data_IF_817675436743
#
_entry.id   IF_817675436743
#
_cell.length_a   1.000
_cell.length_b   1.000
_cell.length_c   1.000
_cell.angle_alpha   90.00
_cell.angle_beta   90.00
_cell.angle_gamma   90.00
#
_symmetry.space_group_name_H-M   'P 1'
#
loop_
_entity.id
_entity.type
_entity.pdbx_description
1 polymer ?
#
# COMPACT_ATOMS: atom_id res chain seq x y z
N UNK A 1 -5.52 13.01 39.30
CA UNK A 1 -4.38 12.92 38.28
C UNK A 1 -4.06 13.00 36.77
N UNK A 2 -3.76 14.33 36.32
CA UNK A 2 -3.36 14.42 35.04
C UNK A 2 -2.52 13.15 34.83
N UNK A 3 -2.99 11.93 34.05
CA UNK A 3 -1.81 11.22 32.98
C UNK A 3 -1.14 12.12 31.29
N UNK A 4 0.10 11.89 32.10
CA UNK A 4 0.58 12.18 31.60
C UNK A 4 0.65 11.94 30.18
N UNK A 5 -0.03 12.40 29.19
CA UNK A 5 -0.36 11.91 27.61
C UNK A 5 1.12 11.67 26.34
N UNK A 6 2.59 11.85 27.31
CA UNK A 6 3.53 11.52 26.62
C UNK A 6 4.34 10.56 26.84
N UNK A 7 3.67 9.83 27.61
CA UNK A 7 4.38 8.31 27.99
C UNK A 7 3.78 7.50 27.49
N UNK A 8 4.45 6.85 26.88
CA UNK A 8 4.28 5.21 26.47
C UNK A 8 4.00 4.53 27.67
N UNK A 9 2.35 4.01 27.50
CA UNK A 9 2.07 2.57 28.27
C UNK A 9 2.86 1.27 27.79
N UNK A 10 3.27 0.65 29.36
CA UNK A 10 3.75 -0.64 28.89
C UNK A 10 2.68 -1.82 28.85
N UNK A 11 1.74 -1.66 28.78
CA UNK A 11 0.21 -2.37 28.50
C UNK A 11 0.01 -2.41 27.03
N UNK A 12 0.36 -1.41 26.19
CA UNK A 12 -0.03 -0.90 24.80
C UNK A 12 0.64 -2.99 24.00
N UNK A 13 -0.10 -3.60 24.07
CA UNK A 13 0.36 -4.74 23.15
C UNK A 13 0.40 -4.09 21.43
N UNK A 14 -0.06 -3.53 21.14
CA UNK A 14 -0.21 -3.43 19.28
C UNK A 14 0.69 -2.09 19.10
N UNK A 15 1.48 -1.26 20.02
CA UNK A 15 2.30 -0.23 19.17
C UNK A 15 3.62 0.30 20.59
N UNK A 16 4.18 0.95 20.06
CA UNK A 16 5.28 1.89 21.22
C UNK A 16 4.58 3.37 21.48
N UNK A 17 3.67 3.61 21.03
CA UNK A 17 3.04 5.27 21.06
C UNK A 17 2.76 5.67 22.11
N UNK A 18 2.81 7.00 22.43
CA UNK A 18 1.98 7.73 23.70
C UNK A 18 1.01 7.61 23.20
N UNK A 19 -0.45 7.89 24.45
CA UNK A 19 -1.40 8.09 24.16
C UNK A 19 -1.84 9.15 22.84
N UNK A 20 -0.90 10.48 23.51
CA UNK A 20 -1.38 11.60 22.80
C UNK A 20 -1.07 11.30 20.84
N UNK A 21 -0.25 10.63 20.31
CA UNK A 21 -0.08 10.14 18.82
C UNK A 21 -0.97 8.94 18.98
N UNK A 22 -1.49 8.35 19.56
CA UNK A 22 -2.47 7.34 19.60
C UNK A 22 -3.30 7.96 18.75
N UNK A 23 -4.08 8.95 19.43
CA UNK A 23 -5.24 9.91 19.44
C UNK A 23 -5.08 10.58 17.97
N UNK A 24 -3.99 10.99 17.99
CA UNK A 24 -3.48 11.55 16.49
C UNK A 24 -3.73 10.68 15.06
N UNK A 25 -3.58 9.92 15.23
CA UNK A 25 -3.83 8.57 14.32
C UNK A 25 -4.94 8.06 14.18
N UNK A 26 -5.83 8.51 15.31
CA UNK A 26 -7.30 7.25 15.17
C UNK A 26 -8.25 8.48 14.18
N UNK A 27 -7.53 10.18 13.68
CA UNK A 27 -8.25 10.59 13.07
C UNK A 27 -8.80 9.63 11.98
N UNK A 28 -9.93 9.77 11.44
CA UNK A 28 -9.72 9.08 10.14
C UNK A 28 -10.07 9.59 8.17
N UNK A 29 -9.50 11.02 8.37
CA UNK A 29 -8.47 11.72 7.17
C UNK A 29 -7.71 12.18 8.09
N UNK A 30 -6.87 12.75 7.03
CA UNK A 30 -5.56 13.25 7.14
C UNK A 30 -4.95 13.79 5.29
N UNK A 31 -3.91 14.66 6.11
CA UNK A 31 -3.14 15.22 4.54
C UNK A 31 -2.07 14.39 4.75
N UNK A 32 -1.06 14.39 3.66
CA UNK A 32 0.47 14.04 3.96
C UNK A 32 1.09 14.24 2.72
N UNK A 33 1.98 15.29 2.77
CA UNK A 33 3.06 16.09 2.06
C UNK A 33 4.33 15.72 2.16
N UNK A 34 4.62 14.86 1.32
CA UNK A 34 5.77 14.54 1.77
C UNK A 34 6.69 15.82 1.03
N UNK A 35 8.50 15.87 1.32
CA UNK A 35 8.81 17.04 0.97
C UNK A 35 8.88 16.80 -0.65
N UNK A 36 9.62 17.28 -2.24
CA UNK A 36 9.36 17.18 -2.98
C UNK A 36 11.14 15.84 -3.05
N UNK A 37 10.44 15.44 -4.31
CA UNK A 37 11.65 14.28 -4.69
C UNK A 37 12.92 14.68 -5.12
N UNK A 38 14.21 14.21 -5.05
CA UNK A 38 15.67 14.40 -5.36
C UNK A 38 15.32 14.02 -6.96
N UNK A 39 16.20 14.75 -7.99
CA UNK A 39 16.08 14.28 -9.48
C UNK A 39 16.17 12.90 -9.78
N UNK A 40 16.95 12.40 -9.62
CA UNK A 40 17.31 10.62 -9.53
C UNK A 40 16.36 9.84 -8.66
N UNK A 41 15.64 10.27 -8.05
CA UNK A 41 14.32 9.57 -7.27
C UNK A 41 12.96 9.20 -8.13
N UNK A 42 12.69 10.37 -9.11
CA UNK A 42 12.15 10.49 -9.76
C UNK A 42 12.11 9.36 -11.44
N UNK A 43 12.92 8.98 -11.38
CA UNK A 43 13.09 7.73 -12.27
C UNK A 43 12.19 6.46 -12.07
N UNK A 44 11.95 6.24 -10.68
CA UNK A 44 11.39 5.70 -10.21
C UNK A 44 9.22 5.54 -10.36
N UNK A 45 8.98 4.31 -10.58
CA UNK A 45 7.10 4.34 -10.88
C UNK A 45 6.75 4.83 -9.01
N UNK A 46 5.54 5.62 -9.66
CA UNK A 46 4.71 5.90 -8.24
C UNK A 46 4.57 5.11 -7.14
N UNK A 47 6.03 5.61 -6.12
CA UNK A 47 5.53 5.26 -4.47
C UNK A 47 4.80 6.27 -4.27
N UNK A 48 3.93 5.11 -3.06
CA UNK A 48 3.39 6.07 -2.04
C UNK A 48 4.67 6.64 -1.12
N UNK A 49 5.12 7.67 -0.20
CA UNK A 49 5.77 7.88 0.28
C UNK A 49 6.18 7.28 1.25
N UNK A 50 7.40 7.25 2.06
CA UNK A 50 7.78 6.25 3.18
C UNK A 50 7.60 6.86 4.30
N UNK A 51 7.71 7.94 4.34
CA UNK A 51 7.15 8.75 5.69
C UNK A 51 5.78 8.38 6.39
N UNK A 52 5.06 8.33 4.99
CA UNK A 52 3.27 7.67 5.25
C UNK A 52 3.38 6.45 5.96
N UNK A 53 4.36 5.84 5.45
CA UNK A 53 3.97 4.37 5.62
C UNK A 53 5.01 3.75 7.13
N UNK A 54 5.53 4.51 7.77
CA UNK A 54 6.36 4.60 8.30
C UNK A 54 5.00 5.04 9.61
N UNK A 55 4.19 5.91 9.73
CA UNK A 55 3.11 5.95 10.59
C UNK A 55 2.22 4.76 10.79
N UNK A 56 1.80 3.75 9.54
CA UNK A 56 1.06 3.19 10.14
C UNK A 56 1.81 1.63 10.38
N UNK A 57 3.52 1.52 9.93
CA UNK A 57 4.33 0.85 10.67
C UNK A 57 4.24 1.19 12.24
N UNK A 58 4.34 2.40 12.75
CA UNK A 58 4.44 2.88 14.35
C UNK A 58 3.00 2.22 14.94
N UNK A 59 1.86 2.70 14.19
CA UNK A 59 0.94 2.44 14.89
C UNK A 59 -0.13 0.47 14.58
N UNK A 60 0.62 0.04 14.07
CA UNK A 60 -0.03 -1.30 13.54
C UNK A 60 0.93 -2.45 13.63
N UNK A 61 2.44 -2.00 14.74
CA UNK A 61 3.53 -2.80 15.05
C UNK A 61 4.49 -2.29 16.13
N UNK A 62 5.10 -3.03 16.75
CA UNK A 62 6.32 -2.47 18.21
C UNK A 62 7.89 -2.80 17.20
N UNK A 63 8.74 -2.07 17.27
CA UNK A 63 9.93 -3.34 16.92
C UNK A 63 10.59 -4.27 16.85
N UNK A 64 10.93 -4.59 15.89
CA UNK A 64 11.17 -6.04 15.41
C UNK A 64 10.19 -7.03 15.06
N UNK A 65 9.25 -6.23 15.47
CA UNK A 65 8.09 -7.02 14.15
C UNK A 65 7.99 -7.15 12.94
N UNK A 66 7.25 -8.50 12.02
CA UNK A 66 7.50 -8.56 10.80
C UNK A 66 6.21 -7.61 10.32
N UNK A 67 7.07 -6.63 9.17
CA UNK A 67 6.03 -6.04 8.18
C UNK A 67 6.12 -6.77 6.65
N UNK A 68 4.67 -6.91 6.13
CA UNK A 68 4.77 -7.52 5.22
C UNK A 68 3.99 -6.32 3.39
N UNK A 69 5.20 -6.43 2.50
CA UNK A 69 4.53 -5.80 1.47
C UNK A 69 4.63 -6.70 -0.08
N UNK A 70 3.06 -7.75 -0.62
CA UNK A 70 3.13 -8.13 -1.68
C UNK A 70 3.48 -7.40 -2.87
N UNK A 71 3.47 -6.22 -2.76
CA UNK A 71 3.62 -5.35 -4.36
C UNK A 71 4.59 -4.44 -3.82
N UNK A 72 5.88 -4.94 -3.70
CA UNK A 72 7.28 -3.88 -3.13
C UNK A 72 7.74 -2.83 -3.89
N UNK A 73 7.41 -3.02 -5.18
CA UNK A 73 7.99 -2.04 -6.38
C UNK A 73 9.15 -1.40 -6.00
N UNK A 74 9.81 -0.08 -5.94
CA UNK A 74 11.11 -0.45 -5.70
C UNK A 74 11.20 0.26 -4.03
N UNK A 75 10.91 -0.57 -3.32
CA UNK A 75 11.00 -0.79 -1.63
C UNK A 75 10.55 0.11 -0.57
N UNK A 76 9.85 1.01 -1.25
CA UNK A 76 9.24 1.89 0.33
C UNK A 76 8.40 1.37 1.45
N UNK A 77 8.08 0.66 1.66
CA UNK A 77 7.73 -0.25 2.82
C UNK A 77 8.90 -0.40 3.22
N UNK A 78 9.98 -1.39 3.08
CA UNK A 78 10.82 -1.94 3.43
C UNK A 78 11.99 -0.70 4.03
N UNK A 79 11.99 0.51 3.19
CA UNK A 79 12.69 1.89 3.60
C UNK A 79 11.74 2.15 5.27
N UNK A 80 10.79 2.13 5.15
CA UNK A 80 9.93 2.49 6.36
C UNK A 80 10.04 1.51 7.18
N UNK A 81 10.59 -0.13 6.76
CA UNK A 81 10.60 -0.73 7.94
C UNK A 81 12.10 -0.46 8.57
N UNK A 82 13.22 -0.22 7.93
CA UNK A 82 14.25 0.50 8.45
C UNK A 82 14.66 1.49 9.52
N UNK A 83 13.47 2.81 9.10
CA UNK A 83 13.59 3.64 9.63
C UNK A 83 12.91 3.69 10.73
N UNK A 84 12.25 3.04 10.77
CA UNK A 84 11.55 2.24 12.20
C UNK A 84 11.61 0.45 12.96
N UNK A 85 13.01 0.59 12.89
CA UNK A 85 13.42 -0.82 13.42
C UNK A 85 12.65 -2.05 13.23
N UNK A 86 11.93 -2.07 12.24
CA UNK A 86 10.89 -3.28 11.77
C UNK A 86 11.66 -4.14 10.73
N UNK A 87 11.40 -5.23 10.61
CA UNK A 87 11.86 -6.52 9.53
C UNK A 87 10.72 -6.44 8.75
N UNK A 88 11.39 -6.07 7.39
CA UNK A 88 10.56 -5.57 6.24
C UNK A 88 11.18 -7.45 5.40
N UNK A 89 9.39 -7.36 4.89
CA UNK A 89 9.77 -8.50 3.99
C UNK A 89 9.17 -7.71 2.77
N UNK A 90 9.56 -8.07 1.34
CA UNK A 90 8.68 -7.79 0.42
C UNK A 90 8.28 -8.99 -1.15
N UNK A 91 7.66 -8.88 -1.99
CA UNK A 91 7.54 -9.65 -2.92
C UNK A 91 7.51 -8.77 -3.88
N UNK A 92 8.31 -8.83 -4.70
CA UNK A 92 8.43 -7.50 -6.30
C UNK A 92 8.30 -8.49 -7.53
N UNK A 93 7.30 -8.78 -8.46
CA UNK A 93 7.53 -9.90 -9.56
C UNK A 93 8.53 -9.39 -10.44
N UNK A 94 9.18 -7.86 -10.91
CA UNK A 94 9.97 -7.53 -12.08
C UNK A 94 11.65 -7.40 -11.20
N UNK A 95 12.40 -8.19 -11.51
CA UNK A 95 13.69 -7.86 -11.33
C UNK A 95 14.39 -6.63 -11.04
N UNK A 96 14.11 -5.94 -12.34
CA UNK A 96 14.38 -4.13 -12.49
C UNK A 96 14.16 -3.81 -11.06
N UNK A 97 12.54 -3.54 -10.94
CA UNK A 97 12.53 -2.78 -9.14
C UNK A 97 12.89 -3.86 -7.78
N UNK A 98 12.78 -5.17 -7.91
CA UNK A 98 13.60 -5.41 -7.13
C UNK A 98 14.55 -4.80 -6.51
N UNK A 99 15.77 -5.13 -7.68
CA UNK A 99 17.18 -4.88 -7.19
C UNK A 99 16.97 -3.06 -6.91
N UNK A 100 16.28 -2.15 -7.35
CA UNK A 100 16.14 -0.68 -7.06
C UNK A 100 15.85 -0.85 -5.56
N UNK A 101 14.88 -1.89 -5.17
CA UNK A 101 14.74 -2.33 -3.62
C UNK A 101 15.92 -2.17 -2.98
N UNK A 102 16.65 -3.29 -3.29
CA UNK A 102 17.69 -4.10 -2.58
C UNK A 102 18.87 -2.82 -2.24
N UNK A 103 18.82 -1.72 -3.47
CA UNK A 103 20.10 -1.25 -3.31
C UNK A 103 19.58 0.14 -2.23
N UNK A 104 18.60 -0.03 -1.83
CA UNK A 104 18.01 0.99 -0.89
C UNK A 104 17.57 0.78 0.59
N UNK A 105 18.04 -0.46 0.85
CA UNK A 105 17.45 -1.00 1.90
C UNK A 105 18.98 -2.05 2.55
N UNK A 106 18.58 -1.67 3.90
CA UNK A 106 20.23 -2.70 4.67
C UNK A 106 19.47 -4.13 4.61
N UNK A 107 20.95 -4.90 4.99
CA UNK A 107 20.26 -6.26 4.49
C UNK A 107 19.83 -7.43 5.62
N UNK A 108 19.41 -6.29 6.49
CA UNK A 108 18.15 -6.76 7.39
C UNK A 108 16.47 -6.94 6.62
N UNK A 109 16.79 -6.14 5.48
CA UNK A 109 15.30 -6.14 4.85
C UNK A 109 15.06 -7.41 3.71
N UNK A 110 13.96 -7.68 3.98
CA UNK A 110 14.15 -8.90 2.65
C UNK A 110 13.41 -8.74 1.20
N UNK A 111 14.26 -8.82 0.40
CA UNK A 111 13.58 -8.62 -1.33
C UNK A 111 13.37 -10.16 -1.46
N UNK A 112 12.22 -10.04 -2.21
CA UNK A 112 11.97 -11.61 -2.95
C UNK A 112 11.50 -11.33 -4.27
N UNK A 113 12.02 -12.04 -5.14
CA UNK A 113 11.36 -11.90 -6.77
C UNK A 113 10.91 -12.96 -7.02
N UNK A 114 9.77 -12.43 -6.66
CA UNK A 114 8.86 -13.87 -7.38
C UNK A 114 7.14 -13.51 -7.75
N UNK A 115 6.10 -14.00 -7.90
CA UNK A 115 4.70 -13.75 -7.63
C UNK A 115 4.37 -13.98 -6.51
N UNK A 116 3.83 -12.66 -5.95
CA UNK A 116 3.35 -12.77 -5.03
C UNK A 116 1.83 -13.91 -4.77
N UNK A 117 0.94 -14.03 -5.64
CA UNK A 117 0.11 -15.19 -6.14
C UNK A 117 0.54 -16.42 -5.62
N UNK A 118 1.92 -16.58 -5.28
CA UNK A 118 2.42 -18.50 -4.63
C UNK A 118 2.71 -17.62 -3.17
N UNK A 119 2.30 -16.92 -2.16
CA UNK A 119 3.10 -16.35 -1.18
C UNK A 119 3.48 -17.80 -0.21
N UNK A 120 2.48 -18.62 0.07
CA UNK A 120 2.64 -20.00 1.06
C UNK A 120 3.63 -20.64 0.71
N UNK A 121 4.23 -20.94 -0.86
CA UNK A 121 5.63 -21.67 -1.37
C UNK A 121 6.43 -21.16 -1.30
N UNK A 122 6.33 -19.39 -0.92
CA UNK A 122 7.47 -18.77 -0.73
C UNK A 122 7.69 -18.68 0.51
N UNK A 123 6.66 -18.29 1.67
CA UNK A 123 6.82 -18.64 3.40
C UNK A 123 7.72 -19.87 3.79
N UNK A 124 7.09 -21.05 3.08
CA UNK A 124 7.85 -22.45 3.22
C UNK A 124 9.26 -22.20 2.79
N UNK A 125 9.66 -21.91 1.59
CA UNK A 125 11.14 -22.32 1.03
C UNK A 125 12.00 -21.15 1.44
N UNK A 126 11.61 -20.21 2.55
CA UNK A 126 12.65 -18.64 3.17
C UNK A 126 12.24 -18.84 4.30
N UNK A 127 11.76 -20.18 5.06
CA UNK A 127 11.41 -19.90 6.36
C UNK A 127 11.25 -19.01 6.92
N UNK A 128 10.37 -17.80 6.57
CA UNK A 128 10.22 -17.01 7.22
C UNK A 128 9.05 -16.75 8.35
N UNK A 129 9.58 -15.46 9.03
CA UNK A 129 8.62 -15.73 10.68
C UNK A 129 6.98 -15.18 9.82
N UNK A 130 6.16 -15.62 10.81
CA UNK A 130 4.61 -15.06 10.87
C UNK A 130 4.75 -13.43 10.61
N UNK A 131 3.23 -12.81 9.86
CA UNK A 131 3.20 -11.43 9.67
C UNK A 131 2.73 -10.58 10.77
N UNK A 132 3.33 -10.10 11.06
CA UNK A 132 2.67 -8.90 12.16
C UNK A 132 1.57 -7.82 11.71
N UNK A 133 2.27 -7.21 10.49
CA UNK A 133 1.41 -6.39 9.60
C UNK A 133 1.60 -6.22 7.92
N UNK A 134 0.59 -6.29 7.58
CA UNK A 134 1.03 -6.10 5.48
C UNK A 134 0.40 -4.83 5.70
N UNK A 135 0.96 -3.70 4.82
CA UNK A 135 0.20 -2.81 4.27
C UNK A 135 1.23 -2.72 2.45
N UNK A 136 0.33 -1.85 1.91
CA UNK A 136 0.68 -2.30 0.57
C UNK A 136 -0.52 -1.15 -0.34
N UNK A 137 0.07 -0.62 -1.56
CA UNK A 137 -1.17 -0.59 -2.50
C UNK A 137 -1.06 -1.29 -3.87
N UNK A 138 -1.80 -1.42 -4.29
CA UNK A 138 -1.84 -2.67 -5.35
C UNK A 138 -1.34 -1.65 -6.40
N UNK A 139 -0.75 -2.63 -7.43
CA UNK A 139 -0.90 -1.52 -8.98
C UNK A 139 -2.38 -1.43 -9.49
N UNK A 140 -2.84 -0.66 -10.13
CA UNK A 140 -3.91 -0.16 -10.38
C UNK A 140 -4.17 -0.65 -11.87
N UNK A 141 -4.13 -2.08 -12.14
CA UNK A 141 -4.33 -2.21 -13.44
C UNK A 141 -5.37 -1.98 -14.32
N UNK A 142 -6.31 -2.06 -14.20
CA UNK A 142 -7.69 -1.56 -15.10
C UNK A 142 -6.94 0.09 -15.12
N UNK A 143 -6.33 0.89 -14.36
CA UNK A 143 -6.39 2.22 -14.76
C UNK A 143 -4.68 2.52 -15.37
N UNK A 144 -3.73 1.74 -15.13
CA UNK A 144 -2.49 1.74 -15.35
C UNK A 144 -2.49 1.91 -17.16
N UNK A 145 -3.25 0.87 -17.87
CA UNK A 145 -3.31 0.68 -19.29
C UNK A 145 -3.88 1.84 -20.31
N UNK A 146 -4.30 3.03 -19.30
CA UNK A 146 -5.53 3.98 -20.02
C UNK A 146 -4.71 5.33 -20.38
N UNK A 147 -4.51 5.78 -21.37
CA UNK A 147 -3.86 6.95 -21.94
C UNK A 147 -4.38 7.87 -21.87
N UNK A 148 -4.46 9.08 -20.80
CA UNK A 148 -4.69 10.07 -20.05
C UNK A 148 -3.70 10.85 -19.94
N UNK A 149 -3.82 12.46 -20.15
CA UNK A 149 -3.27 13.89 -19.77
C UNK A 149 -1.81 13.27 -19.09
N UNK A 150 -2.26 12.67 -17.53
CA UNK A 150 -1.11 12.24 -17.04
C UNK A 150 -0.22 11.19 -17.36
N UNK A 151 -0.65 10.20 -18.38
CA UNK A 151 0.06 9.33 -19.27
C UNK A 151 1.09 9.74 -20.07
N UNK A 152 0.37 10.92 -21.07
CA UNK A 152 0.99 11.71 -22.03
C UNK A 152 2.39 12.43 -21.37
N UNK A 153 2.19 13.08 -19.94
CA UNK A 153 3.41 13.84 -19.55
C UNK A 153 4.55 12.62 -19.02
N UNK A 154 4.61 11.50 -18.87
CA UNK A 154 5.42 10.77 -18.28
C UNK A 154 6.13 10.31 -19.26
N UNK A 155 5.46 9.64 -20.44
CA UNK A 155 6.08 9.19 -21.62
C UNK A 155 7.16 10.35 -21.87
N UNK A 156 6.44 12.15 -22.26
CA UNK A 156 6.94 12.99 -22.75
C UNK A 156 9.02 12.75 -21.10
N UNK A 157 8.81 12.95 -20.34
CA UNK A 157 9.68 12.40 -19.45
C UNK A 157 10.32 11.23 -19.11
N UNK A 158 10.24 10.43 -20.08
CA UNK A 158 10.32 9.04 -20.25
C UNK A 158 10.85 8.40 -18.93
N UNK A 159 9.67 8.27 -18.27
CA UNK A 159 9.38 7.47 -17.50
C UNK A 159 7.99 6.43 -17.88
N UNK A 160 8.43 5.20 -16.95
CA UNK A 160 7.70 3.78 -17.25
C UNK A 160 6.16 4.10 -17.23
N UNK A 161 5.23 3.73 -17.82
CA UNK A 161 4.04 4.01 -17.95
C UNK A 161 3.27 2.35 -17.61
N UNK A 162 4.05 1.58 -18.29
CA UNK A 162 3.67 -0.20 -17.86
C UNK A 162 4.75 -1.04 -18.10
N UNK A 163 4.44 -1.56 -16.75
CA UNK A 163 5.62 -2.47 -15.76
C UNK A 163 5.82 -3.75 -15.89
N UNK A 164 5.49 -4.14 -16.58
CA UNK A 164 5.49 -5.55 -17.47
C UNK A 164 4.57 -5.94 -18.25
N UNK A 165 5.11 -6.94 -18.92
CA UNK A 165 3.78 -7.94 -20.33
C UNK A 165 3.84 -8.97 -19.87
N UNK A 166 4.09 -9.60 -18.40
CA UNK A 166 3.94 -10.59 -17.83
C UNK A 166 2.43 -10.67 -17.73
N UNK A 167 1.86 -12.33 -17.79
CA UNK A 167 0.60 -12.64 -17.83
C UNK A 167 -0.21 -12.05 -16.11
N UNK A 168 0.81 -12.72 -15.38
CA UNK A 168 0.53 -12.84 -14.01
C UNK A 168 0.55 -11.36 -12.91
N UNK A 169 1.20 -10.19 -13.71
CA UNK A 169 1.27 -9.20 -13.24
C UNK A 169 -0.40 -9.01 -13.13
N UNK A 170 -0.27 -8.35 -12.04
CA UNK A 170 -1.88 -7.95 -11.55
C UNK A 170 -1.73 -6.10 -12.28
N UNK A 171 -1.07 -5.38 -12.87
CA UNK A 171 -1.28 -4.37 -13.93
C UNK A 171 -1.92 -4.89 -15.00
N UNK A 172 -1.71 -6.24 -15.41
CA UNK A 172 -1.65 -6.12 -17.03
C UNK A 172 -3.69 -6.86 -16.76
N UNK A 173 -4.34 -7.36 -15.74
CA UNK A 173 -5.28 -7.04 -15.35
C UNK A 173 -6.81 -6.38 -16.02
N UNK A 174 -7.07 -7.01 -16.98
CA UNK A 174 -7.56 -5.46 -17.76
C UNK A 174 -9.12 -5.36 -17.20
N UNK A 175 -9.94 -6.72 -16.80
CA UNK A 175 -11.26 -6.71 -16.21
C UNK A 175 -11.70 -6.44 -15.15
N UNK A 176 -12.59 -5.59 -14.14
CA UNK A 176 -12.28 -5.26 -13.20
C UNK A 176 -12.97 -5.89 -12.00
N UNK A 177 -13.80 -7.02 -12.12
CA UNK A 177 -14.32 -8.03 -11.35
C UNK A 177 -12.90 -9.19 -11.61
N UNK A 178 -12.35 -9.39 -12.15
CA UNK A 178 -10.85 -10.53 -12.15
C UNK A 178 -10.19 -9.98 -11.48
N UNK A 179 -10.07 -8.67 -11.65
CA UNK A 179 -9.15 -8.02 -10.73
C UNK A 179 -8.98 -8.24 -9.07
N UNK A 180 -10.58 -7.60 -8.99
CA UNK A 180 -10.77 -8.05 -7.45
C UNK A 180 -10.43 -9.35 -6.91
N UNK A 181 -11.36 -10.05 -8.00
CA UNK A 181 -10.92 -11.79 -7.42
C UNK A 181 -9.75 -12.46 -7.25
N UNK A 182 -8.96 -12.29 -8.07
CA UNK A 182 -7.33 -12.21 -7.94
C UNK A 182 -6.40 -11.51 -6.30
N UNK A 183 -7.72 -10.21 -6.36
CA UNK A 183 -6.63 -9.37 -5.27
C UNK A 183 -6.82 -9.71 -4.46
N UNK A 184 -8.26 -10.15 -4.02
CA UNK A 184 -8.94 -10.70 -2.71
C UNK A 184 -8.21 -12.48 -2.91
N UNK A 185 -7.88 -13.85 -3.49
CA UNK A 185 -7.36 -14.16 -3.14
C UNK A 185 -6.09 -14.06 -3.10
N UNK A 186 -5.29 -13.41 -3.42
CA UNK A 186 -3.44 -13.11 -2.67
C UNK A 186 -4.06 -12.52 -1.38
N UNK A 187 -4.87 -11.61 -0.97
CA UNK A 187 -4.85 -11.60 0.55
C UNK A 187 -5.32 -12.51 1.33
N UNK A 188 -6.21 -13.29 0.81
CA UNK A 188 -7.23 -14.85 1.51
C UNK A 188 -6.25 -15.95 1.85
N UNK A 189 -4.48 -16.17 0.64
CA UNK A 189 -3.38 -16.62 0.48
C UNK A 189 -2.55 -15.97 1.95
N UNK A 190 -2.09 -14.51 1.81
CA UNK A 190 -1.40 -13.53 2.49
C UNK A 190 -2.38 -14.17 4.23
N UNK A 191 -3.78 -14.24 4.22
CA UNK A 191 -3.97 -14.05 5.78
C UNK A 191 -2.85 -15.34 6.20
N UNK A 192 -3.21 -16.80 5.42
CA UNK A 192 -2.55 -18.45 6.81
C UNK A 192 -1.35 -17.78 7.11
N UNK A 193 -0.44 -16.55 6.60
CA UNK A 193 0.84 -16.69 7.01
C UNK A 193 0.48 -15.62 8.11
N UNK A 194 0.07 -14.99 8.12
CA UNK A 194 -0.41 -13.80 9.30
C UNK A 194 -0.67 -14.60 10.41
N UNK A 195 -0.27 -13.81 12.06
CA UNK A 195 -1.11 -13.69 12.95
C UNK A 195 -1.70 -14.05 13.21
N UNK A 196 -2.60 -14.03 14.59
CA UNK A 196 -3.78 -13.68 14.76
C UNK A 196 -3.88 -12.87 15.14
N UNK A 197 -5.27 -11.75 15.09
CA UNK A 197 -5.11 -10.29 15.60
C UNK A 197 -4.02 -9.40 14.84
N UNK A 198 -3.45 -9.46 14.23
CA UNK A 198 -2.40 -8.81 12.89
C UNK A 198 -3.82 -7.73 12.19
N UNK A 199 -3.04 -6.81 11.54
CA UNK A 199 -3.86 -6.28 10.48
C UNK A 199 -2.85 -5.89 9.21
N UNK A 200 -4.16 -6.06 7.93
CA UNK A 200 -3.48 -5.71 6.91
C UNK A 200 -4.35 -4.17 6.53
N UNK A 201 -3.26 -3.10 5.96
CA UNK A 201 -3.39 -2.11 5.58
C UNK A 201 -3.40 -2.15 4.00
N UNK A 202 -4.62 -1.75 3.30
CA UNK A 202 -4.61 -2.01 1.87
C UNK A 202 -4.79 -0.13 1.45
N UNK A 203 -4.18 0.60 0.68
CA UNK A 203 -3.90 1.83 0.18
C UNK A 203 -4.70 1.77 -1.52
N UNK A 204 -5.74 2.02 -1.54
CA UNK A 204 -6.19 1.88 -2.82
C UNK A 204 -7.01 3.09 -2.97
N UNK A 205 -7.15 3.41 -4.38
CA UNK A 205 -8.31 4.57 -5.22
C UNK A 205 -9.52 4.65 -5.66
N UNK A 206 -10.25 4.79 -5.38
CA UNK A 206 -11.37 4.95 -6.49
C UNK A 206 -11.14 5.91 -7.77
N UNK A 207 -11.61 5.60 -8.87
CA UNK A 207 -10.93 6.01 -10.06
C UNK A 207 -12.01 6.13 -11.10
N UNK A 208 -12.23 6.89 -11.86
CA UNK A 208 -13.14 6.89 -13.39
C UNK A 208 -12.40 6.02 -14.47
N UNK A 209 -13.45 5.30 -15.02
CA UNK A 209 -13.33 4.51 -16.46
C UNK A 209 -14.68 5.19 -17.26
N UNK A 210 -13.85 6.05 -18.41
CA UNK A 210 -15.09 6.28 -19.29
C UNK A 210 -15.97 7.11 -18.00
N UNK A 211 -17.01 6.86 -19.04
CA UNK A 211 -18.31 7.77 -18.05
C UNK A 211 -18.71 7.26 -16.43
N UNK A 212 -18.00 6.12 -16.46
CA UNK A 212 -18.86 5.47 -15.12
C UNK A 212 -17.47 5.96 -13.93
N UNK A 213 -17.91 6.14 -12.48
CA UNK A 213 -16.76 6.31 -11.55
C UNK A 213 -16.94 5.08 -10.59
N UNK A 214 -15.97 4.03 -10.52
CA UNK A 214 -15.37 2.69 -10.24
C UNK A 214 -15.09 2.65 -8.52
N UNK A 215 -15.86 2.52 -8.11
CA UNK A 215 -15.46 2.29 -5.92
C UNK A 215 -15.07 1.08 -5.94
N UNK A 216 -13.51 0.96 -6.53
CA UNK A 216 -12.99 -0.16 -6.62
C UNK A 216 -12.55 -0.24 -4.87
N UNK A 217 -12.11 0.53 -4.30
CA UNK A 217 -12.04 0.87 -2.87
C UNK A 217 -13.19 0.09 -1.99
N UNK A 218 -14.26 -0.02 -2.37
CA UNK A 218 -15.36 -0.68 -1.62
C UNK A 218 -15.83 -1.82 -1.36
N UNK A 219 -15.67 -2.17 -3.04
CA UNK A 219 -16.06 -3.27 -3.90
C UNK A 219 -14.79 -4.14 -3.69
N UNK A 220 -13.77 -3.88 -3.17
CA UNK A 220 -12.62 -4.66 -2.75
C UNK A 220 -12.87 -4.46 -1.42
N UNK A 221 -13.17 -4.10 -0.61
CA UNK A 221 -12.99 -3.83 1.00
C UNK A 221 -14.74 -4.72 1.03
N UNK A 222 -15.89 -4.75 0.39
CA UNK A 222 -17.06 -5.57 0.45
C UNK A 222 -16.67 -7.17 0.12
N UNK A 223 -15.45 -7.38 -0.84
CA UNK A 223 -14.90 -8.48 -1.15
C UNK A 223 -14.09 -9.77 -0.07
N UNK A 224 -12.75 -8.57 0.66
CA UNK A 224 -12.25 -9.49 1.20
C UNK A 224 -13.08 -9.37 2.81
N UNK A 225 -14.08 -9.26 3.39
CA UNK A 225 -14.90 -9.41 4.36
C UNK A 225 -15.22 -10.71 4.51
N UNK A 226 -15.17 -11.44 3.33
CA UNK A 226 -14.79 -12.98 3.47
C UNK A 226 -13.57 -13.90 4.46
N UNK A 227 -12.80 -12.65 4.42
CA UNK A 227 -11.61 -13.64 4.76
C UNK A 227 -10.92 -13.06 5.97
N UNK A 228 -11.79 -11.08 5.86
CA UNK A 228 -11.09 -10.75 7.33
C UNK A 228 -12.14 -9.56 7.45
N UNK A 229 -12.08 -8.61 8.82
CA UNK A 229 -12.62 -8.18 9.40
C UNK A 229 -12.69 -6.45 9.12
N UNK A 230 -13.19 -5.68 8.64
CA UNK A 230 -12.79 -4.62 8.15
C UNK A 230 -13.48 -3.52 9.64
N UNK A 231 -12.15 -3.07 9.99
CA UNK A 231 -11.75 -2.77 11.56
C UNK A 231 -11.78 -0.92 11.27
N UNK A 232 -11.85 -0.36 9.66
CA UNK A 232 -11.67 0.89 9.88
C UNK A 232 -11.58 1.40 8.34
N UNK A 233 -11.57 2.81 7.89
CA UNK A 233 -10.96 3.44 6.84
C UNK A 233 -10.30 4.75 7.33
N UNK A 234 -9.39 5.01 6.48
CA UNK A 234 -8.48 6.06 6.88
C UNK A 234 -8.74 7.05 5.47
N UNK A 235 -8.91 8.32 5.33
CA UNK A 235 -8.99 8.80 3.61
C UNK A 235 -7.45 9.80 3.84
N UNK A 236 -6.61 9.04 3.25
CA UNK A 236 -5.50 10.07 2.60
C UNK A 236 -5.65 10.98 1.75
N UNK A 237 -5.91 12.26 2.24
CA UNK A 237 -6.23 13.33 1.14
C UNK A 237 -5.11 14.04 0.74
N UNK A 238 -5.32 14.35 -0.81
CA UNK A 238 -3.62 15.31 -1.50
C UNK A 238 -4.36 16.63 -2.05
N UNK A 239 -4.13 17.57 -1.40
CA UNK A 239 -4.57 18.84 -1.72
C UNK A 239 -3.41 19.35 -2.45
N UNK A 240 -2.43 19.10 -2.94
CA UNK A 240 -1.10 19.47 -3.43
C UNK A 240 -1.07 19.01 -5.14
N UNK A 241 -2.01 18.04 -5.85
CA UNK A 241 -2.30 17.34 -6.72
C UNK A 241 -2.95 18.20 -7.77
N UNK A 242 -2.41 18.44 -8.57
CA UNK A 242 -2.75 19.28 -10.02
C UNK A 242 -4.74 19.61 -10.32
N UNK A 243 -5.58 20.24 -10.11
CA UNK A 243 -6.72 20.12 -10.28
C UNK A 243 -6.68 20.52 -12.06
N UNK A 244 -7.65 19.08 -12.82
CA UNK A 244 -7.98 19.28 -14.03
C UNK A 244 -9.21 19.90 -14.44
N UNK A 245 -9.91 20.75 -15.14
CA UNK A 245 -10.90 20.89 -15.89
C UNK A 245 -11.61 20.14 -16.50
N UNK A 246 -12.10 18.71 -15.90
CA UNK A 246 -12.92 17.57 -16.59
C UNK A 246 -14.65 17.87 -16.35
N UNK A 247 -15.15 17.73 -17.44
CA UNK A 247 -16.37 17.85 -17.58
C UNK A 247 -17.27 19.86 -17.59
N UNK A 248 -16.30 20.59 -17.77
CA UNK A 248 -16.50 21.97 -17.43
C UNK A 248 -16.77 22.08 -18.92
N UNK A 249 -18.39 22.76 -18.54
CA UNK A 249 -19.54 23.41 -19.72
C UNK A 249 -20.38 22.11 -20.09
N UNK A 250 -19.89 20.84 -19.89
CA UNK A 250 -20.89 19.83 -19.99
C UNK A 250 -21.59 18.69 -19.07
N UNK A 251 -20.54 18.66 -18.40
CA UNK A 251 -20.72 17.28 -17.34
C UNK A 251 -20.29 17.68 -15.73
N UNK A 252 -20.31 16.78 -15.27
CA UNK A 252 -20.21 16.42 -13.78
C UNK A 252 -18.78 15.45 -13.60
N UNK A 253 -17.63 15.94 -13.91
CA UNK A 253 -16.47 14.86 -13.42
C UNK A 253 -15.51 15.23 -12.67
N UNK A 254 -15.11 14.53 -11.49
CA UNK A 254 -14.53 14.99 -10.10
C UNK A 254 -13.44 14.90 -10.48
N UNK A 255 -12.24 15.55 -10.10
CA UNK A 255 -10.92 15.44 -9.65
C UNK A 255 -10.81 14.23 -8.79
N UNK A 256 -9.91 13.24 -8.89
CA UNK A 256 -9.77 12.00 -7.55
C UNK A 256 -8.95 12.47 -7.15
N UNK A 257 -8.70 12.99 -5.64
CA UNK A 257 -7.57 13.57 -4.89
C UNK A 257 -7.28 12.95 -3.56
N UNK A 258 -8.00 11.80 -3.31
CA UNK A 258 -7.49 10.87 -2.36
C UNK A 258 -7.61 9.02 -2.25
N UNK A 259 -7.05 8.47 -1.15
CA UNK A 259 -6.90 7.17 -1.23
C UNK A 259 -7.56 6.74 -0.02
N UNK A 260 -8.65 5.48 -0.04
CA UNK A 260 -8.75 4.36 0.74
C UNK A 260 -7.60 3.92 1.48
N UNK A 261 -7.25 4.41 2.66
CA UNK A 261 -6.72 3.22 3.37
C UNK A 261 -7.73 2.19 4.29
N UNK A 262 -7.57 1.31 3.84
CA UNK A 262 -8.82 0.22 4.17
C UNK A 262 -7.89 -1.03 5.48
N UNK A 263 -8.74 -0.70 6.70
CA UNK A 263 -7.51 -1.47 8.08
C UNK A 263 -8.45 -2.39 8.36
N UNK A 264 -7.70 -4.12 7.61
CA UNK A 264 -8.71 -5.28 7.73
C UNK A 264 -7.37 -6.12 9.28
N UNK A 265 -8.50 -6.70 9.89
CA UNK A 265 -8.11 -7.17 10.80
C UNK A 265 -8.04 -9.07 10.79
N UNK A 266 -7.11 -10.01 10.94
CA UNK A 266 -7.04 -11.45 11.05
C UNK A 266 -7.67 -11.58 12.35
N UNK A 267 -9.47 -12.00 12.34
CA UNK A 267 -9.67 -12.36 13.45
C UNK A 267 -9.69 -13.75 13.82
N UNK A 268 -10.10 -14.80 12.83
CA UNK A 268 -9.44 -15.73 12.98
C UNK A 268 -8.80 -16.25 11.93
#
# INVERSE_FOLDING_TARGET
>A
MAHDKTLISRDNRLNDLSAQEWLRFTKTWFVHNPPPRKKNETLHPAKYPESLIEEFIRFFTKQGQVVFDPFLGTGSTLVACQNTKRKGIGIELQDKYARIAEERVDPEQKVIIDDSSNIKEIWVKNDLPKIDFVITSPPYGPMLNKKGLVQGKREEQGLDTKYSEQEQDFGNILKYDIFIEKLVDLFAKTKEVMKIDAYAVVIIQNYRDGSEFKTLAWDFATAMKKYFTLSGVKIWCQDNKTLYPYGYRYSFVPNVHHHECLIFKKTQ
#
